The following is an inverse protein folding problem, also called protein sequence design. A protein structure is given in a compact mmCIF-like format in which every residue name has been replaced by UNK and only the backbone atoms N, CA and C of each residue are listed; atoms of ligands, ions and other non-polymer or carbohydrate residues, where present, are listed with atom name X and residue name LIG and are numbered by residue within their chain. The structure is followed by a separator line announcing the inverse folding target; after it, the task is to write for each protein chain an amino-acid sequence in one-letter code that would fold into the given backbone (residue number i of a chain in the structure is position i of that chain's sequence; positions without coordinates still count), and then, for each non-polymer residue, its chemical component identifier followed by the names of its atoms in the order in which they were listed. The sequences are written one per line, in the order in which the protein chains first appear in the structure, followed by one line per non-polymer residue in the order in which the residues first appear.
data_IF_359720733046
#
_entry.id   IF_359720733046
#
_cell.length_a   1.000
_cell.length_b   1.000
_cell.length_c   1.000
_cell.angle_alpha   90.00
_cell.angle_beta   90.00
_cell.angle_gamma   90.00
#
_symmetry.space_group_name_H-M   'P 1'
#
loop_
_entity.id
_entity.type
_entity.pdbx_description
1 polymer ?
#
# COMPACT_ATOMS: atom_id res chain seq x y z
N UNK A 1 -6.06 -20.77 30.28
CA UNK A 1 -5.63 -20.34 30.21
C UNK A 1 -5.67 -19.80 28.70
N UNK A 2 -6.58 -18.18 28.75
CA UNK A 2 -6.88 -17.65 27.33
C UNK A 2 -5.90 -16.67 26.69
N UNK A 3 -5.33 -16.90 26.07
CA UNK A 3 -4.59 -16.27 25.24
C UNK A 3 -5.06 -14.83 24.97
N UNK A 4 -4.16 -14.00 26.04
CA UNK A 4 -4.44 -12.29 25.92
C UNK A 4 -4.82 -11.83 24.63
N UNK A 5 -5.92 -11.51 24.09
CA UNK A 5 -6.22 -10.94 22.93
C UNK A 5 -5.23 -9.85 22.78
N UNK A 6 -4.31 -9.46 21.43
CA UNK A 6 -3.69 -8.43 21.64
C UNK A 6 -4.72 -7.08 21.11
N UNK A 7 -4.97 -6.24 21.54
CA UNK A 7 -5.54 -5.23 21.03
C UNK A 7 -5.04 -4.82 19.54
N UNK A 8 -6.23 -4.94 18.79
CA UNK A 8 -6.18 -4.51 17.47
C UNK A 8 -7.15 -3.67 16.96
N UNK A 9 -6.60 -2.48 16.09
CA UNK A 9 -7.36 -1.65 15.13
C UNK A 9 -8.03 -2.28 14.33
N UNK A 10 -9.35 -2.01 14.42
CA UNK A 10 -10.43 -2.01 13.47
C UNK A 10 -9.77 -1.79 11.96
N UNK A 11 -10.57 -2.06 10.76
CA UNK A 11 -9.97 -1.76 9.68
C UNK A 11 -10.65 -0.06 9.44
N UNK A 12 -11.73 0.40 10.21
CA UNK A 12 -12.14 1.73 10.16
C UNK A 12 -11.00 2.94 10.83
N UNK A 13 -10.31 2.05 12.29
CA UNK A 13 -9.55 2.74 12.82
C UNK A 13 -8.29 2.83 11.85
N UNK A 14 -7.27 1.91 11.17
CA UNK A 14 -6.97 1.51 10.69
C UNK A 14 -6.73 2.32 9.20
N UNK A 15 -7.69 2.74 8.64
CA UNK A 15 -8.19 3.50 7.53
C UNK A 15 -7.91 4.95 8.13
N UNK A 16 -9.03 5.54 8.95
CA UNK A 16 -8.44 6.88 9.94
C UNK A 16 -6.82 6.91 10.31
N UNK A 17 -6.43 6.25 10.84
CA UNK A 17 -5.34 6.42 11.05
C UNK A 17 -4.06 6.65 9.76
N UNK A 18 -4.25 5.71 9.02
CA UNK A 18 -3.51 5.65 7.52
C UNK A 18 -3.45 6.99 6.77
N UNK A 19 -4.83 7.92 7.32
CA UNK A 19 -4.81 9.03 6.69
C UNK A 19 -4.61 10.25 7.12
N UNK A 20 -3.12 10.16 8.28
CA UNK A 20 -2.52 11.49 9.18
C UNK A 20 -1.37 10.95 8.06
N UNK A 21 -0.66 11.91 7.84
CA UNK A 21 0.48 12.57 7.16
C UNK A 21 1.63 11.94 7.78
N UNK A 22 1.42 11.66 9.34
CA UNK A 22 2.68 11.28 10.26
C UNK A 22 2.44 9.59 10.74
N UNK A 23 1.41 9.21 9.80
CA UNK A 23 1.80 7.74 9.89
C UNK A 23 2.35 7.05 8.88
N UNK A 24 3.45 6.42 9.08
CA UNK A 24 3.79 5.64 7.85
C UNK A 24 3.37 4.22 7.56
N UNK A 25 2.88 3.54 8.14
CA UNK A 25 2.09 2.46 8.62
C UNK A 25 1.02 2.28 8.99
N UNK A 26 -0.15 1.82 8.86
CA UNK A 26 -0.98 1.23 10.29
C UNK A 26 -1.33 -0.29 9.88
N UNK A 27 -1.71 -0.77 10.33
CA UNK A 27 -1.92 -2.42 10.60
C UNK A 27 -2.78 -2.76 11.93
N UNK A 28 -3.76 -3.55 11.74
CA UNK A 28 -4.61 -4.21 12.91
C UNK A 28 -3.45 -3.76 14.03
N UNK A 29 -2.62 -4.68 14.53
CA UNK A 29 -1.75 -4.80 15.40
C UNK A 29 -0.56 -3.83 15.75
N UNK A 30 -0.45 -2.93 14.83
CA UNK A 30 1.18 -1.92 14.25
C UNK A 30 0.66 -0.71 13.74
N UNK A 31 1.05 0.65 14.36
CA UNK A 31 0.90 1.85 13.87
C UNK A 31 2.76 2.30 13.70
N UNK A 32 3.02 2.88 12.55
CA UNK A 32 4.39 2.93 12.61
C UNK A 32 4.10 4.54 11.97
N UNK A 33 4.86 5.73 12.88
CA UNK A 33 5.08 7.02 12.18
C UNK A 33 6.45 7.26 11.63
N UNK A 34 5.78 8.33 11.08
CA UNK A 34 7.00 8.94 10.12
C UNK A 34 8.20 9.84 11.33
N UNK A 35 9.19 10.03 10.33
CA UNK A 35 10.71 10.40 10.89
C UNK A 35 10.00 12.00 11.69
N UNK A 36 9.35 12.83 10.58
CA UNK A 36 8.82 13.91 10.84
C UNK A 36 7.56 14.15 12.14
N UNK A 37 7.26 12.82 12.13
CA UNK A 37 6.40 13.06 13.27
C UNK A 37 7.44 12.68 14.53
N UNK A 38 8.61 12.23 14.81
CA UNK A 38 9.39 11.54 16.04
C UNK A 38 9.92 12.74 16.59
N UNK A 39 10.93 13.66 15.03
CA UNK A 39 11.25 15.10 15.52
C UNK A 39 10.09 15.96 16.14
N UNK A 40 9.03 16.16 15.68
CA UNK A 40 7.76 17.16 15.86
C UNK A 40 7.87 16.77 17.55
N UNK A 41 7.16 15.01 18.14
CA UNK A 41 7.11 14.87 18.66
C UNK A 41 8.16 14.63 20.35
N UNK A 42 9.73 14.65 19.73
CA UNK A 42 10.30 14.77 21.04
C UNK A 42 10.55 16.73 21.09
N UNK A 43 10.45 17.59 20.30
CA UNK A 43 10.58 18.88 20.12
C UNK A 43 9.54 19.37 21.24
N UNK A 44 7.76 18.74 20.88
CA UNK A 44 6.84 19.16 22.08
C UNK A 44 7.41 18.62 23.58
N UNK A 45 7.43 17.66 23.43
CA UNK A 45 8.48 16.70 25.01
C UNK A 45 9.23 17.74 25.53
N UNK A 46 10.30 17.91 24.87
CA UNK A 46 11.74 19.00 25.52
C UNK A 46 11.55 20.40 25.55
N UNK A 47 10.94 20.86 24.80
CA UNK A 47 10.86 22.25 24.81
C UNK A 47 9.47 22.96 25.37
N UNK A 48 8.17 22.27 24.97
CA UNK A 48 6.92 22.69 25.55
C UNK A 48 6.49 21.91 26.70
N UNK A 49 6.90 20.50 27.43
CA UNK A 49 6.59 20.03 28.20
C UNK A 49 5.30 19.42 28.05
N UNK A 50 5.15 18.65 26.52
CA UNK A 50 3.49 18.69 26.40
C UNK A 50 3.29 16.85 26.83
N UNK A 51 2.51 16.27 27.37
CA UNK A 51 1.93 14.83 27.53
C UNK A 51 1.76 14.55 25.83
N UNK A 52 1.76 13.59 25.63
CA UNK A 52 1.21 12.24 24.53
C UNK A 52 0.21 12.83 23.99
N UNK A 53 -1.10 12.89 25.00
CA UNK A 53 -1.83 12.83 24.78
C UNK A 53 -1.94 14.38 23.76
N UNK A 54 -1.62 15.36 24.38
CA UNK A 54 -1.88 16.82 23.75
C UNK A 54 -0.45 16.64 22.33
N UNK A 55 -0.06 16.24 22.15
CA UNK A 55 0.92 16.15 21.17
C UNK A 55 0.02 15.32 20.12
N UNK A 56 -0.50 13.83 20.51
CA UNK A 56 -1.47 13.46 19.16
C UNK A 56 -2.47 14.10 19.33
N UNK A 57 -2.71 15.27 19.79
CA UNK A 57 -3.66 16.22 19.18
C UNK A 57 -3.73 17.07 18.13
N UNK A 58 -2.34 18.05 18.79
CA UNK A 58 -1.49 18.70 17.95
C UNK A 58 -1.28 18.40 16.73
N UNK A 59 -0.83 17.01 16.51
CA UNK A 59 -0.41 16.14 15.24
C UNK A 59 -1.95 15.56 14.24
N UNK A 60 -2.91 16.24 14.60
CA UNK A 60 -4.01 15.65 13.83
C UNK A 60 -4.63 14.25 14.21
N UNK A 61 -4.48 13.67 15.13
CA UNK A 61 -4.50 12.39 15.78
C UNK A 61 -5.62 12.43 16.77
N UNK A 62 -6.88 11.78 16.91
CA UNK A 62 -8.11 11.07 17.97
C UNK A 62 -7.04 10.62 19.18
N UNK A 63 -6.23 10.98 20.20
CA UNK A 63 -6.32 10.41 21.23
C UNK A 63 -6.97 9.04 21.43
N UNK A 64 -7.86 9.17 21.46
CA UNK A 64 -9.28 7.88 21.63
C UNK A 64 -9.15 6.44 21.10
N UNK A 65 -8.06 6.57 19.96
CA UNK A 65 -7.84 5.75 18.96
C UNK A 65 -6.70 5.15 19.76
N UNK A 66 -5.93 5.39 20.74
CA UNK A 66 -4.60 4.66 21.26
C UNK A 66 -5.33 4.00 22.28
N UNK A 67 -4.94 3.29 22.84
CA UNK A 67 -5.08 2.28 24.79
C UNK A 67 -4.07 3.21 25.22
N UNK A 68 -4.61 3.50 26.50
CA UNK A 68 -3.45 3.78 27.64
C UNK A 68 -1.60 3.18 27.47
N UNK A 69 -2.12 1.98 27.24
CA UNK A 69 -0.37 1.41 27.00
C UNK A 69 0.08 1.66 26.06
N UNK A 70 -0.56 1.83 25.16
CA UNK A 70 0.01 2.49 23.30
C UNK A 70 0.53 3.56 23.34
N UNK A 71 -0.17 4.43 24.20
CA UNK A 71 0.17 5.87 24.81
C UNK A 71 1.55 6.40 25.45
N UNK A 72 1.61 5.37 26.26
CA UNK A 72 2.76 5.23 27.26
C UNK A 72 3.73 4.76 26.21
N UNK A 73 3.60 3.66 25.47
CA UNK A 73 4.81 3.29 25.02
C UNK A 73 4.69 3.94 23.76
N UNK A 74 4.62 4.43 23.13
CA UNK A 74 4.37 6.03 21.85
C UNK A 74 5.77 6.88 22.53
N UNK A 75 5.59 7.19 23.59
CA UNK A 75 6.08 8.36 24.06
C UNK A 75 7.77 7.44 24.55
N UNK A 76 7.81 6.48 25.34
CA UNK A 76 8.72 5.89 25.99
C UNK A 76 9.74 5.89 24.82
N UNK A 77 9.02 4.66 23.59
CA UNK A 77 10.30 4.18 22.59
C UNK A 77 10.51 5.54 21.78
N UNK A 78 9.85 7.11 21.48
CA UNK A 78 10.50 7.87 20.93
C UNK A 78 11.25 8.70 21.71
N UNK A 79 11.32 8.42 22.65
CA UNK A 79 12.41 9.29 23.64
C UNK A 79 13.45 8.78 23.84
N UNK A 80 13.61 7.53 23.96
CA UNK A 80 14.70 6.07 23.77
C UNK A 80 15.22 6.10 22.86
N UNK A 81 14.11 5.64 21.52
CA UNK A 81 15.21 6.36 20.30
C UNK A 81 15.58 7.62 20.40
N UNK A 82 15.58 8.46 20.63
CA UNK A 82 16.07 10.27 20.50
C UNK A 82 17.28 10.31 21.30
N UNK A 83 17.12 9.46 22.51
CA UNK A 83 18.80 9.62 23.25
C UNK A 83 19.35 8.38 22.56
N UNK A 84 19.49 7.51 22.12
CA UNK A 84 20.43 6.40 21.43
C UNK A 84 20.88 6.98 20.98
N UNK A 85 22.42 6.26 20.69
CA UNK A 85 23.37 7.22 20.23
C UNK A 85 23.11 6.95 18.84
N UNK A 86 22.28 6.15 18.07
CA UNK A 86 21.97 6.28 16.64
C UNK A 86 20.61 7.16 16.73
N UNK A 87 20.13 7.93 17.15
CA UNK A 87 19.20 9.24 16.77
C UNK A 87 17.95 8.28 16.68
N UNK A 88 16.96 9.19 16.00
CA UNK A 88 15.80 8.85 15.35
C UNK A 88 15.67 8.91 14.07
N UNK A 89 15.31 7.66 13.93
CA UNK A 89 15.67 6.99 12.22
C UNK A 89 14.18 6.89 11.73
N UNK A 90 14.12 7.00 10.30
CA UNK A 90 12.77 6.67 9.41
C UNK A 90 12.45 5.47 9.40
N UNK A 91 11.33 5.13 9.44
CA UNK A 91 10.83 3.90 9.51
C UNK A 91 11.75 3.25 7.97
N UNK A 92 11.54 2.04 8.37
CA UNK A 92 12.06 1.10 6.72
C UNK A 92 10.79 0.27 6.27
N UNK A 93 10.86 0.96 4.55
CA UNK A 93 9.91 0.06 4.09
C UNK A 93 9.19 0.94 3.65
N UNK A 94 7.97 0.31 2.32
CA UNK A 94 7.05 1.31 1.87
C UNK A 94 6.18 1.99 2.96
N UNK A 95 5.95 2.74 2.58
CA UNK A 95 4.57 3.77 3.36
C UNK A 95 3.39 3.26 2.40
N UNK A 96 2.11 3.46 3.83
CA UNK A 96 1.06 3.03 3.29
C UNK A 96 1.03 3.78 1.87
N UNK A 97 1.05 4.62 1.75
CA UNK A 97 0.63 5.03 -0.01
C UNK A 97 1.28 4.53 -0.77
N UNK A 98 2.30 4.42 -0.74
CA UNK A 98 3.67 4.12 -1.56
C UNK A 98 2.89 2.36 -2.35
N UNK A 99 2.81 1.74 -0.62
CA UNK A 99 2.24 0.34 -1.17
C UNK A 99 0.95 -0.09 -1.59
N UNK A 100 -0.08 1.30 -1.49
CA UNK A 100 -1.11 1.12 -2.41
C UNK A 100 -0.83 1.94 -3.91
N UNK A 101 0.00 2.74 -4.03
CA UNK A 101 0.14 3.08 -5.95
C UNK A 101 0.76 2.11 -6.50
N UNK A 102 1.94 1.07 -5.30
CA UNK A 102 3.08 -0.23 -6.14
C UNK A 102 1.39 -1.20 -6.45
N UNK A 103 0.71 -1.28 -5.75
CA UNK A 103 -0.34 -2.25 -6.51
C UNK A 103 -1.46 -1.96 -7.27
N UNK A 104 -1.68 -0.61 -6.87
CA UNK A 104 -2.06 0.06 -8.66
C UNK A 104 -1.58 -0.15 -9.58
N UNK A 105 -0.22 0.17 -9.67
CA UNK A 105 0.84 -0.01 -11.03
C UNK A 105 1.06 -1.19 -11.47
N UNK A 106 1.27 -1.88 -10.57
CA UNK A 106 1.06 -3.83 -10.87
C UNK A 106 -0.18 -4.31 -11.54
N UNK A 107 -1.36 -3.83 -11.05
CA UNK A 107 -2.63 -4.13 -11.38
C UNK A 107 -3.08 -3.91 -12.79
N UNK A 108 -2.07 -2.66 -13.30
CA UNK A 108 -2.32 -1.39 -14.32
C UNK A 108 -1.35 -2.22 -15.52
N UNK A 109 -0.37 -2.87 -15.05
CA UNK A 109 0.56 -3.46 -15.84
C UNK A 109 0.21 -4.81 -16.47
N UNK A 110 -0.84 -5.65 -15.14
CA UNK A 110 -1.38 -6.79 -15.58
C UNK A 110 -2.73 -6.79 -16.12
N UNK A 111 -3.23 -5.64 -16.26
CA UNK A 111 -4.28 -5.68 -17.24
C UNK A 111 -3.85 -5.09 -18.63
N UNK A 112 -2.64 -4.11 -18.68
CA UNK A 112 -2.27 -3.95 -20.28
C UNK A 112 -1.56 -5.32 -21.23
N UNK A 113 -0.74 -6.27 -20.20
CA UNK A 113 -0.79 -7.36 -20.72
C UNK A 113 -1.94 -8.09 -21.10
N UNK A 114 -2.74 -8.02 -20.64
CA UNK A 114 -4.09 -9.47 -20.73
C UNK A 114 -4.47 -8.45 -21.87
N UNK A 115 -5.13 -7.26 -22.28
CA UNK A 115 -5.16 -6.41 -23.31
C UNK A 115 -4.61 -6.65 -24.60
N UNK A 116 -3.11 -6.60 -24.40
CA UNK A 116 -2.43 -7.34 -25.90
C UNK A 116 -2.25 -8.43 -26.21
N UNK A 117 -2.45 -9.30 -25.28
CA UNK A 117 -2.56 -10.94 -25.55
C UNK A 117 -3.88 -11.22 -26.11
N UNK A 118 -5.04 -10.16 -25.77
CA UNK A 118 -6.20 -10.46 -26.61
C UNK A 118 -6.02 -9.51 -28.02
N UNK A 119 -5.42 -8.97 -28.02
CA UNK A 119 -5.22 -8.21 -29.66
C UNK A 119 -4.57 -9.08 -30.08
N UNK A 120 -3.45 -9.39 -29.96
CA UNK A 120 -2.37 -11.14 -31.08
C UNK A 120 -3.32 -11.85 -30.93
N UNK A 121 -4.00 -12.54 -30.36
CA UNK A 121 -5.37 -13.45 -30.15
C UNK A 121 -5.77 -13.19 -31.38
N UNK A 122 -6.59 -11.97 -31.38
CA UNK A 122 -7.42 -12.02 -32.69
C UNK A 122 -7.31 -11.72 -33.97
N UNK A 123 -5.26 -10.94 -34.21
CA UNK A 123 -5.00 -11.34 -35.20
C UNK A 123 -4.67 -12.50 -35.60
N UNK A 124 -4.21 -13.20 -34.58
CA UNK A 124 -3.65 -14.67 -35.22
C UNK A 124 -5.26 -15.15 -36.00
N UNK A 125 -6.09 -15.05 -35.17
CA UNK A 125 -7.56 -15.38 -35.94
C UNK A 125 -8.11 -15.38 -37.24
N UNK A 126 -8.22 -13.61 -37.70
CA UNK A 126 -8.20 -13.25 -38.52
C UNK A 126 -6.85 -13.82 -39.47
N UNK A 127 -5.72 -13.76 -39.40
CA UNK A 127 -4.49 -14.40 -40.58
C UNK A 127 -5.18 -15.76 -40.83
N UNK A 128 -5.44 -16.35 -40.04
CA UNK A 128 -5.63 -18.05 -39.78
C UNK A 128 -7.05 -18.03 -41.02
N UNK A 129 -8.04 -17.26 -40.88
CA UNK A 129 -8.99 -16.99 -42.12
C UNK A 129 -8.73 -16.24 -43.09
N UNK A 130 -7.51 -15.49 -43.33
CA UNK A 130 -7.26 -14.90 -44.20
C UNK A 130 -6.39 -16.86 -45.23
N UNK A 131 -5.88 -17.11 -44.11
CA UNK A 131 -4.49 -18.25 -45.17
C UNK A 131 -6.05 -19.27 -45.67
N UNK A 132 -7.00 -19.64 -44.79
CA UNK A 132 -8.03 -20.68 -45.38
C UNK A 132 -8.87 -19.91 -46.29
N UNK A 133 -8.96 -19.11 -46.51
CA UNK A 133 -9.57 -18.10 -47.83
C UNK A 133 -8.77 -18.02 -48.77
N UNK A 134 -7.83 -18.07 -49.15
CA UNK A 134 -6.66 -18.11 -49.91
C UNK A 134 -6.72 -19.85 -50.53
N UNK A 135 -6.38 -20.49 -49.39
CA UNK A 135 -6.25 -22.25 -49.95
C UNK A 135 -7.62 -22.70 -50.71
N UNK A 136 -9.16 -22.40 -50.36
CA UNK A 136 -9.88 -22.11 -51.28
C UNK A 136 -9.92 -21.60 -52.06
N UNK A 137 -9.76 -20.79 -52.17
CA UNK A 137 -9.30 -20.06 -53.78
C UNK A 137 -8.43 -20.95 -54.74
N UNK A 138 -7.31 -20.98 -54.25
CA UNK A 138 -6.34 -22.29 -54.78
C UNK A 138 -6.88 -23.54 -55.09
N UNK A 139 -7.61 -24.16 -54.76
CA UNK A 139 -8.14 -25.33 -54.69
C UNK A 139 -9.05 -25.03 -56.00
N UNK A 140 -9.90 -24.29 -55.85
CA UNK A 140 -11.14 -23.85 -56.65
C UNK A 140 -10.40 -23.84 -58.39
N UNK A 141 -9.23 -23.43 -58.47
CA UNK A 141 -7.96 -22.76 -59.32
C UNK A 141 -7.44 -24.63 -60.07
N UNK A 142 -7.21 -25.06 -58.94
CA UNK A 142 -6.72 -26.41 -59.31
C UNK A 142 -7.78 -27.40 -59.62
N UNK A 143 -8.48 -27.35 -59.21
CA UNK A 143 -9.83 -28.32 -59.09
C UNK A 143 -11.45 -27.74 -59.92
N UNK A 144 -11.18 -26.98 -61.14
CA UNK A 144 -12.12 -26.27 -61.35
C UNK A 144 -13.63 -27.02 -61.46
N UNK A 145 -14.73 -26.86 -60.91
CA UNK A 145 -16.03 -27.99 -60.95
C UNK A 145 -15.95 -28.07 -62.60
N UNK A 146 -16.31 -29.20 -62.97
CA UNK A 146 -16.67 -29.45 -63.95
C UNK A 146 -18.44 -28.88 -64.65
N UNK A 147 -18.85 -28.65 -66.18
CA UNK A 147 -19.39 -27.79 -65.97
C UNK A 147 -21.03 -28.86 -65.96
#
# INVERSE_FOLDING_TARGET
MNPKKKPSYTDEQVKILSQNPYTHVAMPNKVTFTLEFKEFFVDQVRHHGLSTIKILKAAGYDPTLFSRAAIDNIRRRILAEAASPEGLKAPRGLSQAERTEAFAKKNLDAQRTSTSIKEMQQRIVHLEQQVEFFKKIQNIYLHPPGN
#
